data_IF_224210483822
#
_entry.id   IF_224210483822
#
_cell.length_a   1.000
_cell.length_b   1.000
_cell.length_c   1.000
_cell.angle_alpha   90.00
_cell.angle_beta   90.00
_cell.angle_gamma   90.00
#
_symmetry.space_group_name_H-M   'P 1'
#
loop_
_entity.id
_entity.type
_entity.pdbx_description
1 polymer ?
#
# COMPACT_ATOMS: atom_id res chain seq x y z
N UNK A 1 11.73 -5.92 -24.31
CA UNK A 1 12.91 -6.75 -24.66
C UNK A 1 13.27 -6.90 -23.10
N UNK A 2 13.38 -6.42 -22.22
CA UNK A 2 14.32 -6.87 -20.80
C UNK A 2 13.45 -8.22 -20.24
N UNK A 3 12.53 -8.29 -20.53
CA UNK A 3 11.74 -9.79 -19.97
C UNK A 3 12.36 -10.86 -20.79
N UNK A 4 12.03 -10.52 -22.16
CA UNK A 4 12.74 -11.33 -22.68
C UNK A 4 13.89 -11.75 -22.54
N UNK A 5 14.70 -11.03 -22.45
CA UNK A 5 16.65 -11.10 -22.21
C UNK A 5 16.70 -11.87 -20.95
N UNK A 6 16.06 -11.34 -20.31
CA UNK A 6 15.79 -12.22 -18.58
C UNK A 6 15.33 -13.38 -18.88
N UNK A 7 14.74 -13.78 -19.72
CA UNK A 7 14.03 -15.64 -19.98
C UNK A 7 13.08 -15.55 -18.84
N UNK A 8 12.46 -14.63 -18.66
CA UNK A 8 10.82 -14.37 -17.69
C UNK A 8 9.81 -15.01 -18.27
N UNK A 9 9.72 -15.87 -18.34
CA UNK A 9 8.58 -17.06 -18.32
C UNK A 9 7.35 -16.95 -17.01
N UNK A 10 7.35 -16.05 -16.28
CA UNK A 10 5.84 -15.89 -15.58
C UNK A 10 6.30 -14.68 -14.85
N UNK A 11 5.03 -13.57 -15.13
CA UNK A 11 4.73 -12.09 -14.25
C UNK A 11 3.66 -12.61 -13.42
N UNK A 12 4.52 -12.23 -12.16
CA UNK A 12 3.37 -12.45 -11.00
C UNK A 12 2.21 -11.66 -10.75
N UNK A 13 2.94 -10.19 -11.30
CA UNK A 13 1.93 -9.14 -10.56
C UNK A 13 1.91 -8.03 -12.18
N UNK A 14 1.49 -7.89 -13.17
CA UNK A 14 2.24 -6.70 -14.02
C UNK A 14 1.09 -5.30 -13.72
N UNK A 15 1.66 -4.42 -13.40
CA UNK A 15 1.31 -3.59 -12.54
C UNK A 15 1.24 -2.41 -13.63
N UNK A 16 -0.38 -1.63 -14.00
CA UNK A 16 -0.12 -0.90 -15.09
C UNK A 16 -0.29 0.80 -13.98
N UNK A 17 0.57 1.34 -13.97
CA UNK A 17 0.79 2.40 -12.86
C UNK A 17 1.07 4.12 -13.75
N UNK A 18 0.31 4.76 -13.69
CA UNK A 18 0.91 6.68 -14.25
C UNK A 18 -0.08 7.42 -13.54
N UNK A 19 0.17 8.54 -14.26
CA UNK A 19 -1.16 10.22 -14.34
C UNK A 19 -2.49 8.66 -13.87
N UNK A 20 -2.89 8.72 -14.95
CA UNK A 20 -3.79 7.95 -14.88
C UNK A 20 -4.36 7.04 -16.24
N UNK A 21 -3.80 5.72 -15.74
CA UNK A 21 -3.92 4.57 -17.00
C UNK A 21 -5.44 4.57 -18.16
N UNK A 22 -6.38 4.67 -17.58
CA UNK A 22 -7.39 4.90 -18.43
C UNK A 22 -8.09 5.61 -19.47
N UNK A 23 -6.61 6.89 -19.15
CA UNK A 23 -6.98 7.91 -20.16
C UNK A 23 -6.14 7.15 -21.77
N UNK A 24 -5.52 6.52 -22.00
CA UNK A 24 -4.93 5.62 -22.26
C UNK A 24 -5.13 4.11 -22.69
N UNK A 25 -6.37 3.72 -22.78
CA UNK A 25 -7.16 2.22 -22.84
C UNK A 25 -6.38 1.18 -23.92
N UNK A 26 -6.09 1.80 -25.08
CA UNK A 26 -5.36 1.09 -26.26
C UNK A 26 -3.98 1.44 -25.71
N UNK A 27 -3.25 1.96 -25.17
CA UNK A 27 -2.10 1.33 -24.74
C UNK A 27 -2.28 0.55 -23.53
N UNK A 28 -3.12 0.45 -22.49
CA UNK A 28 -3.61 -0.36 -21.50
C UNK A 28 -3.46 -2.05 -22.44
N UNK A 29 -4.32 -1.93 -23.11
CA UNK A 29 -4.36 -3.46 -23.62
C UNK A 29 -3.42 -4.19 -24.20
N UNK A 30 -2.71 -2.91 -25.08
CA UNK A 30 -1.35 -3.15 -26.06
C UNK A 30 -0.23 -3.75 -24.67
N UNK A 31 -0.07 -3.34 -24.03
CA UNK A 31 0.90 -3.90 -23.07
C UNK A 31 0.52 -5.47 -22.44
N UNK A 32 -0.34 -5.34 -22.13
CA UNK A 32 -1.02 -6.59 -21.72
C UNK A 32 -1.14 -7.78 -23.08
N UNK A 33 -1.33 -7.40 -23.79
CA UNK A 33 -1.28 -8.41 -25.07
C UNK A 33 0.02 -8.60 -25.76
N UNK A 34 0.88 -7.61 -25.41
CA UNK A 34 2.60 -8.02 -26.02
C UNK A 34 3.26 -9.08 -25.16
N UNK A 35 3.07 -8.58 -23.70
CA UNK A 35 3.48 -9.39 -22.96
C UNK A 35 3.30 -11.06 -22.19
N UNK A 36 2.06 -11.06 -23.00
CA UNK A 36 1.17 -12.32 -22.68
C UNK A 36 1.48 -13.49 -23.94
N UNK A 37 2.01 -12.62 -25.47
CA UNK A 37 2.83 -13.50 -26.27
C UNK A 37 4.21 -14.32 -25.56
N UNK A 38 4.52 -13.70 -24.77
CA UNK A 38 6.10 -14.56 -24.27
C UNK A 38 5.97 -14.67 -22.78
N UNK A 39 5.02 -14.64 -22.07
CA UNK A 39 5.02 -14.67 -20.81
C UNK A 39 3.83 -15.11 -20.30
N UNK A 40 3.70 -15.63 -19.44
CA UNK A 40 2.35 -16.05 -18.39
C UNK A 40 2.13 -14.82 -17.24
N UNK A 41 1.18 -13.62 -17.26
CA UNK A 41 0.57 -13.04 -16.21
C UNK A 41 -0.29 -13.41 -15.05
N UNK A 42 0.12 -13.41 -13.97
CA UNK A 42 -0.64 -14.11 -13.12
C UNK A 42 -1.93 -13.39 -12.81
N UNK A 43 -1.26 -12.04 -12.47
CA UNK A 43 -1.91 -10.81 -11.81
C UNK A 43 -2.25 -9.73 -13.06
N UNK A 44 -3.01 -8.85 -13.27
CA UNK A 44 -3.14 -7.30 -13.37
C UNK A 44 -3.85 -6.30 -12.42
N UNK A 45 -2.47 -5.43 -12.24
CA UNK A 45 -3.37 -4.42 -11.36
C UNK A 45 -3.39 -3.15 -12.07
N UNK A 46 -4.41 -2.20 -11.21
CA UNK A 46 -3.77 -0.80 -11.68
C UNK A 46 -4.75 0.00 -10.59
N UNK A 47 -3.75 1.31 -10.27
CA UNK A 47 -4.11 2.69 -9.76
C UNK A 47 -5.08 3.64 -10.94
N UNK A 48 -6.19 4.08 -10.16
CA UNK A 48 -7.22 4.64 -11.09
C UNK A 48 -7.29 5.87 -9.96
N UNK A 49 -7.92 7.00 -10.90
CA UNK A 49 -8.95 7.85 -10.46
C UNK A 49 -10.19 8.21 -10.26
N UNK A 50 -10.79 7.12 -10.84
CA UNK A 50 -12.12 6.23 -11.05
C UNK A 50 -13.00 7.39 -11.49
N UNK A 51 -12.24 8.55 -12.86
CA UNK A 51 -12.97 9.41 -13.06
C UNK A 51 -13.13 9.41 -14.96
N UNK A 52 -12.69 7.98 -15.41
CA UNK A 52 -12.59 7.73 -16.82
C UNK A 52 -13.74 6.49 -16.51
N UNK A 53 -14.87 6.74 -17.33
CA UNK A 53 -15.68 5.39 -17.62
C UNK A 53 -16.43 5.64 -18.63
N UNK A 54 -15.92 5.03 -19.77
CA UNK A 54 -16.05 4.58 -20.83
C UNK A 54 -16.47 3.21 -21.60
N UNK A 55 -16.73 2.94 -22.84
CA UNK A 55 -17.08 1.53 -23.10
C UNK A 55 -15.87 0.96 -23.44
N UNK A 56 -14.71 1.22 -23.36
CA UNK A 56 -13.64 1.00 -23.64
C UNK A 56 -12.53 0.48 -22.06
N UNK A 57 -13.20 1.11 -21.12
CA UNK A 57 -12.50 0.77 -20.26
C UNK A 57 -13.67 -0.33 -19.47
N UNK A 58 -14.97 -0.05 -19.72
CA UNK A 58 -15.85 -1.30 -19.73
C UNK A 58 -14.70 -2.55 -20.20
N UNK A 59 -14.94 -2.74 -21.78
CA UNK A 59 -13.99 -3.68 -22.30
C UNK A 59 -12.89 -3.94 -21.35
N UNK A 60 -12.08 -3.74 -21.15
CA UNK A 60 -10.78 -3.50 -20.30
C UNK A 60 -11.33 -4.35 -19.12
N UNK A 61 -12.34 -4.10 -18.34
CA UNK A 61 -12.72 -4.72 -16.65
C UNK A 61 -13.10 -5.96 -17.33
N UNK A 62 -13.62 -6.19 -18.37
CA UNK A 62 -14.51 -7.48 -19.06
C UNK A 62 -13.74 -8.23 -19.40
N UNK A 63 -12.67 -7.87 -20.38
CA UNK A 63 -11.53 -9.11 -20.64
C UNK A 63 -10.33 -9.73 -19.91
N UNK A 64 -9.71 -8.66 -18.95
CA UNK A 64 -8.72 -8.62 -18.10
C UNK A 64 -9.09 -8.78 -16.67
N UNK A 65 -9.77 -8.49 -15.94
CA UNK A 65 -10.12 -8.45 -15.02
C UNK A 65 -9.14 -7.80 -14.14
N UNK A 66 -8.78 -6.57 -13.98
CA UNK A 66 -8.01 -6.22 -13.45
C UNK A 66 -8.57 -5.78 -11.88
N UNK A 67 -7.42 -6.27 -10.74
CA UNK A 67 -7.34 -5.40 -9.71
C UNK A 67 -7.33 -4.30 -9.64
N UNK A 68 -8.28 -3.12 -9.20
CA UNK A 68 -8.73 -1.94 -9.64
C UNK A 68 -8.05 -1.21 -7.76
N UNK A 69 -7.73 -0.66 -7.63
CA UNK A 69 -7.21 0.02 -6.50
C UNK A 69 -7.44 1.62 -7.11
N UNK A 70 -8.63 2.18 -6.25
CA UNK A 70 -9.40 3.19 -6.74
C UNK A 70 -9.18 4.79 -5.50
N UNK A 71 -8.69 5.61 -6.07
CA UNK A 71 -8.55 6.94 -5.30
C UNK A 71 -9.52 7.25 -5.15
N UNK A 72 -9.81 7.62 -3.64
CA UNK A 72 -10.88 7.93 -3.26
C UNK A 72 -10.53 8.57 -1.71
N UNK A 73 -10.50 10.18 -1.37
CA UNK A 73 -9.98 10.47 -0.58
C UNK A 73 -11.11 10.79 0.83
N UNK A 74 -12.73 9.88 0.69
CA UNK A 74 -13.57 10.57 1.51
C UNK A 74 -15.07 11.36 0.47
N UNK A 75 -15.35 11.79 1.68
CA UNK A 75 -16.74 12.66 1.31
C UNK A 75 -16.30 13.67 0.52
N UNK A 76 -17.45 13.86 -0.55
CA UNK A 76 -17.27 15.17 -1.91
C UNK A 76 -16.77 16.33 -1.04
N UNK A 77 -16.53 16.75 -0.15
CA UNK A 77 -16.33 18.15 -0.09
C UNK A 77 -14.35 18.23 0.26
N UNK A 78 -14.40 17.02 0.86
CA UNK A 78 -12.77 16.55 1.04
C UNK A 78 -12.13 16.31 -0.36
N UNK A 79 -12.80 15.47 -0.81
CA UNK A 79 -12.00 14.61 -2.56
C UNK A 79 -12.08 15.61 -3.25
N UNK A 80 -13.00 16.36 -3.12
CA UNK A 80 -13.09 18.04 -4.32
C UNK A 80 -11.65 18.73 -3.63
N UNK A 81 -11.71 19.47 -2.70
CA UNK A 81 -10.45 20.13 -2.37
C UNK A 81 -9.10 19.40 -3.06
N UNK A 82 -8.65 17.82 -2.46
CA UNK A 82 -7.59 17.34 -3.09
C UNK A 82 -7.46 16.32 -4.77
N UNK A 83 -8.74 16.48 -5.51
CA UNK A 83 -8.57 16.17 -6.35
C UNK A 83 -9.07 16.80 -7.70
N UNK A 84 -9.87 17.93 -7.64
CA UNK A 84 -10.52 18.67 -7.97
C UNK A 84 -11.71 18.49 -8.27
N UNK A 85 -12.48 19.54 -8.80
CA UNK A 85 -14.14 20.11 -9.03
C UNK A 85 -14.51 18.36 -9.96
N UNK A 86 -15.50 17.82 -9.29
CA UNK A 86 -16.21 16.98 -9.97
C UNK A 86 -15.78 15.61 -9.57
N UNK A 87 -14.63 15.25 -9.57
CA UNK A 87 -14.06 14.02 -9.36
C UNK A 87 -14.49 12.90 -8.47
N UNK A 88 -15.33 13.39 -7.22
CA UNK A 88 -16.23 12.28 -6.79
C UNK A 88 -16.98 11.82 -6.91
N UNK A 89 -17.80 12.86 -7.41
CA UNK A 89 -19.18 12.13 -8.59
C UNK A 89 -18.86 11.36 -9.68
N UNK A 90 -17.87 11.21 -10.11
CA UNK A 90 -17.28 10.34 -11.55
C UNK A 90 -16.55 8.83 -10.60
N UNK A 91 -15.45 9.29 -9.86
CA UNK A 91 -15.68 7.93 -9.37
C UNK A 91 -16.48 7.74 -8.25
N UNK A 92 -17.42 7.86 -7.76
CA UNK A 92 -18.45 7.57 -7.00
C UNK A 92 -19.14 6.41 -7.92
N UNK A 93 -19.38 7.17 -9.12
CA UNK A 93 -19.76 6.64 -10.43
C UNK A 93 -19.41 5.40 -10.80
N UNK A 94 -17.96 5.23 -11.16
CA UNK A 94 -17.19 4.25 -11.58
C UNK A 94 -17.22 3.22 -10.13
N UNK A 95 -17.34 3.44 -9.57
CA UNK A 95 -17.39 2.39 -7.87
C UNK A 95 -19.33 1.99 -8.52
N UNK A 96 -19.94 2.78 -8.55
CA UNK A 96 -21.38 2.23 -8.48
C UNK A 96 -21.26 1.33 -9.61
N UNK A 97 -20.89 1.72 -11.11
CA UNK A 97 -20.66 0.73 -11.97
C UNK A 97 -20.28 -1.09 -11.00
N UNK A 98 -18.77 -0.51 -10.84
CA UNK A 98 -18.38 -1.91 -10.74
C UNK A 98 -19.46 -3.05 -9.75
N UNK A 99 -20.06 -2.20 -9.30
CA UNK A 99 -20.87 -2.79 -7.79
C UNK A 99 -21.92 -3.46 -8.53
N UNK A 100 -22.71 -2.92 -9.51
CA UNK A 100 -23.91 -3.58 -10.30
C UNK A 100 -23.94 -4.61 -11.10
N UNK A 101 -22.31 -4.64 -11.56
CA UNK A 101 -21.71 -5.63 -12.46
C UNK A 101 -21.26 -6.81 -11.58
N UNK A 102 -21.50 -7.06 -10.41
CA UNK A 102 -21.00 -7.74 -9.48
C UNK A 102 -19.30 -7.61 -9.33
N UNK A 103 -18.33 -6.66 -9.63
CA UNK A 103 -17.13 -7.00 -10.20
C UNK A 103 -16.57 -6.52 -8.34
N UNK A 104 -16.05 -7.83 -8.01
CA UNK A 104 -15.21 -7.86 -6.33
C UNK A 104 -13.86 -7.25 -6.35
N UNK A 105 -12.85 -7.37 -7.65
CA UNK A 105 -11.49 -7.57 -8.01
C UNK A 105 -11.16 -5.71 -8.07
N UNK A 106 -11.77 -5.12 -7.02
CA UNK A 106 -11.43 -3.61 -6.49
C UNK A 106 -11.08 -3.52 -4.82
N UNK A 107 -10.58 -2.51 -4.66
CA UNK A 107 -10.33 -1.51 -3.35
C UNK A 107 -10.40 -0.25 -3.77
N UNK A 108 -10.66 0.53 -2.63
CA UNK A 108 -10.28 2.11 -2.08
C UNK A 108 -9.08 2.13 -1.42
N UNK A 109 -8.18 3.32 -1.97
CA UNK A 109 -7.58 3.91 -1.82
C UNK A 109 -7.57 5.27 -1.11
N UNK A 110 -7.99 5.49 0.17
CA UNK A 110 -7.71 7.36 0.69
C UNK A 110 -6.55 7.51 1.61
N UNK A 111 -6.24 8.60 1.00
CA UNK A 111 -5.01 9.56 1.20
C UNK A 111 -5.47 10.59 2.34
N UNK A 112 -5.65 10.40 3.90
CA UNK A 112 -5.79 11.13 4.62
C UNK A 112 -4.75 12.30 4.89
N UNK A 113 -4.97 13.63 4.94
CA UNK A 113 -4.43 14.82 5.11
C UNK A 113 -4.91 15.78 6.44
N UNK A 114 -4.01 16.89 6.36
CA UNK A 114 -4.39 17.77 7.53
C UNK A 114 -5.68 18.71 7.25
N UNK A 115 -6.23 18.57 5.43
CA UNK A 115 -7.56 18.98 5.34
C UNK A 115 -8.75 17.98 6.32
N UNK A 116 -8.66 16.73 6.21
CA UNK A 116 -9.56 16.61 6.93
C UNK A 116 -9.63 16.68 8.18
N UNK A 117 -8.09 17.12 9.06
CA UNK A 117 -8.40 17.39 10.30
C UNK A 117 -8.62 18.80 10.37
N UNK A 118 -8.64 19.69 9.72
CA UNK A 118 -9.17 21.12 9.70
C UNK A 118 -10.83 21.19 9.06
N UNK A 119 -11.30 19.87 8.73
CA UNK A 119 -12.72 20.19 8.57
C UNK A 119 -13.18 18.99 9.96
N UNK A 120 -12.42 18.59 10.89
CA UNK A 120 -13.30 17.77 11.96
C UNK A 120 -13.51 16.52 11.65
N UNK A 121 -12.58 15.79 10.46
CA UNK A 121 -12.55 14.64 10.13
C UNK A 121 -11.90 13.84 10.93
N UNK A 122 -12.21 12.93 11.95
CA UNK A 122 -10.94 11.74 11.76
C UNK A 122 -10.77 10.78 11.00
N UNK A 123 -9.55 10.28 11.43
CA UNK A 123 -9.68 8.61 10.83
C UNK A 123 -11.05 7.71 10.51
N UNK A 124 -11.43 7.71 11.79
CA UNK A 124 -12.66 6.59 12.33
C UNK A 124 -13.93 7.49 11.11
N UNK A 125 -14.06 8.83 11.15
CA UNK A 125 -15.04 9.02 10.00
C UNK A 125 -14.90 8.71 9.10
N UNK A 126 -13.58 8.55 8.39
CA UNK A 126 -13.34 8.00 7.40
C UNK A 126 -13.37 6.83 7.45
N UNK A 127 -13.16 6.14 7.91
CA UNK A 127 -13.55 4.73 8.35
C UNK A 127 -14.55 4.26 8.37
N UNK A 128 -15.64 5.02 8.75
CA UNK A 128 -17.08 5.07 8.79
C UNK A 128 -17.88 5.39 7.11
N UNK A 129 -17.15 5.89 6.61
CA UNK A 129 -17.29 6.49 5.77
C UNK A 129 -17.81 5.09 4.50
N UNK A 130 -16.14 4.70 4.53
CA UNK A 130 -16.42 3.44 3.63
C UNK A 130 -16.84 2.39 4.15
N UNK A 131 -16.63 1.81 5.43
CA UNK A 131 -17.69 0.86 5.84
C UNK A 131 -19.45 1.24 5.08
N UNK A 132 -19.61 2.43 5.45
CA UNK A 132 -21.05 2.59 5.25
C UNK A 132 -21.44 2.30 3.34
N UNK A 133 -20.40 2.74 2.72
CA UNK A 133 -20.15 2.54 1.25
C UNK A 133 -20.04 0.80 0.51
N UNK A 134 -19.91 0.25 1.48
CA UNK A 134 -19.94 -1.33 1.70
C UNK A 134 -19.06 -1.21 0.72
N UNK A 135 -17.35 -1.24 0.71
CA UNK A 135 -16.62 -1.34 -0.37
C UNK A 135 -15.05 -1.89 0.60
N UNK A 136 -14.06 -2.60 -0.07
CA UNK A 136 -12.81 -2.90 0.63
C UNK A 136 -12.13 -1.30 0.74
N UNK A 137 -11.17 -1.08 1.10
CA UNK A 137 -10.45 -0.13 1.24
C UNK A 137 -9.07 0.14 2.49
N UNK A 138 -8.33 0.80 2.15
CA UNK A 138 -6.95 1.16 2.89
C UNK A 138 -7.00 3.16 3.12
N UNK A 139 -6.43 3.30 4.09
CA UNK A 139 -6.53 4.69 4.55
C UNK A 139 -4.86 5.00 4.72
N UNK A 140 -3.96 5.41 4.00
CA UNK A 140 -2.98 5.86 4.44
C UNK A 140 -2.19 7.17 4.64
N UNK A 141 -1.27 7.48 5.39
CA UNK A 141 -1.39 9.16 5.54
C UNK A 141 -0.28 9.99 4.47
N UNK A 142 -0.63 10.99 4.19
CA UNK A 142 -0.13 12.02 3.14
C UNK A 142 1.54 11.45 3.04
N UNK A 143 2.44 11.84 2.06
CA UNK A 143 3.79 11.70 1.97
C UNK A 143 3.84 13.12 1.20
N UNK A 144 3.98 14.37 1.81
CA UNK A 144 4.46 15.63 0.63
C UNK A 144 5.11 16.27 1.38
N UNK A 145 5.87 16.80 0.71
CA UNK A 145 6.80 17.98 1.03
C UNK A 145 5.58 19.74 1.31
N UNK A 146 4.77 19.70 1.03
CA UNK A 146 3.86 20.41 1.19
C UNK A 146 3.11 20.40 2.49
N UNK A 147 3.72 20.99 3.73
CA UNK A 147 3.49 20.68 5.24
C UNK A 147 1.69 21.13 5.20
N UNK A 148 1.44 22.11 4.05
CA UNK A 148 -0.29 22.12 4.56
C UNK A 148 -1.00 21.06 4.18
N UNK A 149 -0.83 20.12 3.62
CA UNK A 149 -1.16 18.82 3.66
C UNK A 149 -0.73 17.80 4.67
N UNK A 150 0.32 17.60 5.28
CA UNK A 150 0.56 16.95 6.23
C UNK A 150 0.07 16.95 7.66
N UNK A 151 -0.37 15.58 8.04
CA UNK A 151 -0.93 15.65 9.01
C UNK A 151 -0.40 15.87 9.94
N UNK A 152 -0.60 16.95 10.81
CA UNK A 152 -0.20 17.83 12.05
C UNK A 152 -0.63 16.06 12.69
N UNK A 153 0.18 15.28 13.31
CA UNK A 153 0.73 14.38 14.53
C UNK A 153 0.23 15.00 15.53
N UNK A 154 -0.91 15.08 16.07
CA UNK A 154 -0.47 14.99 17.72
C UNK A 154 -0.04 13.96 17.87
N UNK A 155 1.37 13.71 18.41
CA UNK A 155 2.33 12.78 18.99
C UNK A 155 0.96 11.73 18.97
N UNK A 156 1.01 10.34 18.32
CA UNK A 156 0.05 9.62 18.64
C UNK A 156 1.13 8.80 20.02
N UNK A 157 0.98 9.02 20.97
CA UNK A 157 1.64 8.25 22.02
C UNK A 157 1.86 7.02 21.67
N UNK A 158 2.87 6.45 22.60
CA UNK A 158 3.08 5.02 22.46
C UNK A 158 1.88 4.37 22.60
N UNK A 159 1.38 4.83 24.14
CA UNK A 159 -0.08 3.96 24.22
C UNK A 159 -1.25 3.89 22.95
N UNK A 160 -1.32 5.05 21.77
CA UNK A 160 -2.25 4.74 21.29
C UNK A 160 -1.60 4.45 20.15
N UNK A 161 -0.59 3.88 19.80
CA UNK A 161 0.25 3.23 18.47
C UNK A 161 0.08 1.52 19.16
N UNK A 162 -0.07 1.54 20.74
CA UNK A 162 -0.12 -0.11 21.10
C UNK A 162 -1.35 -0.59 20.96
N UNK A 163 -2.08 0.64 21.28
CA UNK A 163 -3.69 0.50 21.30
C UNK A 163 -4.55 -0.19 19.70
N UNK A 164 -3.72 0.51 18.86
CA UNK A 164 -4.15 0.37 17.82
C UNK A 164 -4.02 -1.05 17.08
N UNK A 165 -2.65 -1.39 17.65
CA UNK A 165 -1.84 -2.60 17.96
C UNK A 165 -3.27 -3.81 17.98
N UNK A 166 -3.48 -3.87 19.24
CA UNK A 166 -4.96 -4.62 19.88
C UNK A 166 -5.86 -4.32 19.47
N UNK A 167 -6.42 -3.62 19.28
CA UNK A 167 -7.44 -3.23 18.32
C UNK A 167 -7.58 -3.71 16.94
N UNK A 168 -6.73 -4.05 16.35
CA UNK A 168 -6.34 -4.51 15.03
C UNK A 168 -6.09 -6.00 15.07
N UNK A 169 -5.60 -6.64 15.93
CA UNK A 169 -5.58 -7.88 16.29
C UNK A 169 -6.90 -8.54 16.20
N UNK A 170 -7.84 -7.56 17.25
CA UNK A 170 -9.40 -7.97 17.31
C UNK A 170 -10.05 -8.13 16.58
N UNK A 171 -9.97 -6.97 15.87
CA UNK A 171 -10.87 -7.19 14.46
C UNK A 171 -10.43 -7.74 13.71
N UNK A 172 -9.17 -8.68 13.24
CA UNK A 172 -8.72 -9.61 12.71
C UNK A 172 -9.77 -11.23 13.26
N UNK A 173 -9.49 -11.62 14.52
CA UNK A 173 -10.16 -12.35 15.08
C UNK A 173 -11.39 -12.37 14.68
N UNK A 174 -12.49 -11.00 15.27
CA UNK A 174 -13.68 -11.53 14.24
C UNK A 174 -14.28 -11.42 13.15
N UNK A 175 -12.98 -11.13 12.28
CA UNK A 175 -13.07 -11.09 10.88
C UNK A 175 -13.80 -10.02 10.40
N UNK A 176 -13.64 -9.03 10.81
CA UNK A 176 -13.76 -7.69 10.26
C UNK A 176 -12.82 -7.24 9.04
N UNK A 177 -13.54 -7.75 7.69
CA UNK A 177 -12.51 -7.63 6.38
C UNK A 177 -12.53 -6.45 5.96
N UNK A 178 -13.00 -5.62 6.83
CA UNK A 178 -13.16 -3.58 6.50
C UNK A 178 -11.87 -3.02 7.73
N UNK A 179 -11.74 -3.63 8.64
CA UNK A 179 -11.05 -3.24 9.61
C UNK A 179 -9.65 -3.03 9.26
N UNK A 180 -8.59 -1.78 9.41
CA UNK A 180 -8.17 -1.09 9.03
C UNK A 180 -6.81 -1.89 9.82
N UNK A 181 -5.25 -2.25 9.39
CA UNK A 181 -4.31 -2.80 10.29
C UNK A 181 -3.41 -2.42 10.80
N UNK A 182 -2.57 -2.47 11.70
CA UNK A 182 -1.36 -1.85 11.92
C UNK A 182 -0.29 -2.37 11.33
N UNK A 183 0.45 -1.61 10.42
CA UNK A 183 1.87 -1.77 10.05
C UNK A 183 2.88 -2.77 10.27
N UNK A 184 2.51 -2.23 12.07
CA UNK A 184 3.15 -3.68 12.73
C UNK A 184 2.85 -4.54 12.85
N UNK A 185 1.73 -4.63 13.17
CA UNK A 185 0.92 -5.96 13.65
C UNK A 185 1.19 -6.73 12.22
N UNK A 186 0.98 -6.12 10.55
CA UNK A 186 1.26 -6.34 9.62
C UNK A 186 2.78 -7.59 9.22
N UNK A 187 4.16 -6.59 9.52
CA UNK A 187 4.89 -7.03 9.80
C UNK A 187 5.56 -7.88 10.23
N UNK A 188 5.20 -8.03 11.55
CA UNK A 188 5.11 -9.27 12.44
C UNK A 188 4.48 -10.58 11.97
N UNK A 189 3.51 -9.97 11.79
CA UNK A 189 2.43 -11.67 11.37
C UNK A 189 2.99 -12.05 9.68
N UNK A 190 3.49 -11.39 8.93
CA UNK A 190 4.50 -11.92 7.73
C UNK A 190 5.24 -12.55 7.94
N UNK A 191 6.22 -12.17 8.80
CA UNK A 191 7.22 -12.53 9.14
C UNK A 191 7.09 -14.18 9.96
N UNK A 192 6.23 -14.16 10.76
CA UNK A 192 5.96 -15.60 11.64
C UNK A 192 5.35 -16.17 10.79
N UNK A 193 4.07 -16.05 9.65
CA UNK A 193 3.75 -17.07 9.64
C UNK A 193 4.22 -17.50 7.85
N UNK A 194 4.98 -16.51 7.24
CA UNK A 194 5.96 -17.22 5.85
C UNK A 194 7.44 -17.76 6.80
N UNK A 195 7.71 -16.94 7.97
CA UNK A 195 9.33 -17.00 8.26
C UNK A 195 9.78 -16.45 7.29
N UNK A 196 9.92 -15.59 7.22
CA UNK A 196 10.73 -14.52 6.11
C UNK A 196 11.63 -13.81 7.12
N UNK A 197 12.53 -13.47 6.94
CA UNK A 197 13.24 -12.42 7.49
C UNK A 197 14.13 -11.63 6.19
N UNK A 198 13.79 -10.61 6.67
CA UNK A 198 14.38 -9.58 5.60
C UNK A 198 15.58 -8.66 5.69
N UNK A 199 16.70 -9.07 5.26
CA UNK A 199 17.88 -7.90 5.26
C UNK A 199 17.99 -6.70 5.01
N UNK A 200 17.18 -5.97 4.04
CA UNK A 200 16.51 -4.69 3.14
C UNK A 200 15.50 -4.31 3.44
N UNK A 201 15.09 -3.30 3.75
CA UNK A 201 13.93 -2.20 3.89
C UNK A 201 12.82 -2.34 3.31
N UNK A 202 13.17 -2.78 1.67
CA UNK A 202 12.29 -2.76 0.72
C UNK A 202 12.53 -3.46 -0.20
N UNK A 203 12.43 -4.82 -0.78
CA UNK A 203 12.03 -5.94 -1.59
C UNK A 203 12.01 -5.59 -3.17
N UNK A 204 11.25 -4.19 -3.18
CA UNK A 204 10.36 -3.62 -4.26
C UNK A 204 11.65 -3.10 -5.06
N UNK A 205 12.89 -2.78 -4.55
CA UNK A 205 13.62 -2.14 -5.19
C UNK A 205 14.99 -3.56 -5.62
N UNK A 206 14.89 -4.59 -5.48
CA UNK A 206 15.36 -5.33 -5.71
C UNK A 206 15.18 -6.20 -7.41
N UNK A 207 16.14 -5.27 -8.55
CA UNK A 207 15.54 -5.74 -9.88
C UNK A 207 15.51 -7.27 -10.41
N UNK A 208 16.08 -7.96 -9.37
CA UNK A 208 15.63 -9.53 -9.71
C UNK A 208 14.05 -9.81 -9.40
N UNK A 209 13.53 -8.86 -8.46
CA UNK A 209 12.40 -8.76 -8.09
C UNK A 209 10.98 -8.26 -8.77
N UNK A 210 11.28 -7.24 -9.28
CA UNK A 210 10.30 -6.32 -9.39
C UNK A 210 11.57 -5.30 -11.00
N UNK A 211 10.78 -5.04 -11.93
CA UNK A 211 11.32 -4.10 -13.20
C UNK A 211 10.45 -2.78 -13.56
N UNK A 212 10.82 -1.99 -12.84
CA UNK A 212 9.99 -1.04 -13.31
C UNK A 212 10.34 0.10 -14.32
N UNK A 213 9.27 1.02 -15.26
CA UNK A 213 9.59 1.27 -16.33
C UNK A 213 8.76 2.45 -16.12
N UNK A 214 9.53 3.67 -16.37
CA UNK A 214 8.58 5.10 -16.30
C UNK A 214 8.25 5.22 -18.21
N UNK A 215 6.80 5.90 -18.37
CA UNK A 215 6.70 6.57 -19.52
C UNK A 215 7.48 6.74 -20.44
N UNK A 216 9.00 7.30 -20.48
CA UNK A 216 9.79 7.09 -21.46
C UNK A 216 11.05 6.07 -21.63
N UNK A 217 10.26 4.97 -21.03
CA UNK A 217 11.03 3.70 -21.53
C UNK A 217 12.56 3.77 -20.58
N UNK A 218 12.39 4.54 -19.71
CA UNK A 218 13.94 4.14 -18.75
C UNK A 218 13.30 3.37 -17.40
N UNK A 219 14.35 2.74 -17.00
CA UNK A 219 14.18 2.00 -15.62
C UNK A 219 14.23 2.67 -14.52
N UNK A 220 12.96 2.36 -13.94
CA UNK A 220 13.23 2.75 -11.91
C UNK A 220 13.39 1.96 -11.50
N UNK A 221 13.82 2.48 -9.89
CA UNK A 221 13.89 1.01 -8.75
C UNK A 221 12.65 0.62 -8.50
N UNK A 222 11.51 1.62 -8.55
CA UNK A 222 10.50 1.22 -8.34
C UNK A 222 9.71 2.53 -8.46
N UNK A 223 8.06 2.40 -8.72
CA UNK A 223 6.98 3.74 -9.04
C UNK A 223 7.23 4.71 -8.09
N UNK A 224 7.53 4.47 -6.91
CA UNK A 224 8.44 5.89 -6.32
C UNK A 224 9.34 6.81 -6.39
N UNK A 225 10.23 6.36 -7.13
CA UNK A 225 11.52 6.97 -7.52
C UNK A 225 11.10 8.03 -9.31
N UNK A 226 10.59 9.17 -8.99
CA UNK A 226 10.25 9.71 -10.01
C UNK A 226 11.26 10.65 -10.20
N UNK A 227 11.76 10.66 -11.76
CA UNK A 227 12.44 11.63 -11.79
C UNK A 227 14.36 11.77 -11.42
N UNK A 228 14.75 12.31 -11.37
CA UNK A 228 16.65 12.14 -10.51
C UNK A 228 16.51 11.53 -9.61
N UNK A 229 16.19 10.76 -8.62
CA UNK A 229 16.29 9.92 -7.70
C UNK A 229 17.87 9.28 -7.66
N UNK A 230 18.55 9.34 -6.85
CA UNK A 230 20.31 8.82 -6.72
C UNK A 230 19.48 7.18 -6.54
N UNK A 231 20.17 6.33 -7.46
CA UNK A 231 19.95 4.92 -7.27
C UNK A 231 21.12 4.55 -6.67
N UNK A 232 22.09 4.74 -6.53
CA UNK A 232 22.93 4.20 -5.19
C UNK A 232 22.62 4.97 -4.42
N UNK A 233 22.31 6.03 -3.56
CA UNK A 233 21.79 6.60 -2.27
C UNK A 233 20.56 5.53 -1.86
N UNK A 234 19.46 4.94 -2.48
CA UNK A 234 18.60 4.18 -2.88
C UNK A 234 19.29 2.53 -2.05
N UNK A 235 19.99 2.05 -3.30
CA UNK A 235 20.74 0.75 -2.66
C UNK A 235 21.43 0.52 -1.09
N UNK A 236 22.03 2.00 -0.88
CA UNK A 236 23.15 1.91 0.04
C UNK A 236 21.35 2.02 1.85
N UNK A 237 20.77 2.82 1.46
CA UNK A 237 19.64 3.42 2.54
C UNK A 237 19.04 1.64 2.44
N UNK A 238 18.82 1.09 1.35
CA UNK A 238 18.14 -0.18 1.35
C UNK A 238 18.43 -1.12 2.68
N UNK A 239 20.24 -0.77 2.83
CA UNK A 239 20.64 -1.94 2.98
C UNK A 239 20.89 -1.83 4.87
N UNK A 240 19.98 -2.50 5.97
CA UNK A 240 20.03 -2.13 7.13
C UNK A 240 21.27 -2.18 7.74
N UNK A 241 22.12 -2.79 7.15
CA UNK A 241 23.35 -3.05 7.79
C UNK A 241 24.04 -1.65 7.51
N UNK A 242 23.62 -0.94 7.24
CA UNK A 242 24.43 0.59 6.80
C UNK A 242 24.07 1.55 8.00
N UNK A 243 22.88 1.09 8.97
CA UNK A 243 22.71 2.15 9.99
C UNK A 243 22.86 1.05 11.40
N UNK A 244 24.11 1.66 12.18
CA UNK A 244 24.34 1.18 12.87
C UNK A 244 23.26 0.97 14.11
N UNK A 245 22.10 1.66 14.27
CA UNK A 245 21.27 1.28 15.21
C UNK A 245 20.54 0.12 14.72
N UNK A 246 20.37 -0.08 13.35
CA UNK A 246 20.19 -1.30 12.49
C UNK A 246 20.67 -2.80 12.68
N UNK A 247 22.10 -2.14 12.87
CA UNK A 247 23.04 -3.89 13.06
C UNK A 247 22.30 -4.71 13.77
N UNK A 248 22.58 -4.61 15.43
CA UNK A 248 22.03 -5.26 16.51
C UNK A 248 20.75 -5.16 17.15
N UNK A 249 19.93 -5.01 15.88
CA UNK A 249 18.31 -4.70 16.09
C UNK A 249 18.06 -5.83 16.05
N UNK A 250 17.14 -6.76 17.46
CA UNK A 250 16.79 -7.89 16.98
C UNK A 250 15.33 -8.14 16.43
N UNK A 251 14.74 -6.94 16.43
CA UNK A 251 13.64 -6.98 15.36
C UNK A 251 13.71 -6.86 13.56
N UNK A 252 15.20 -6.67 13.37
CA UNK A 252 15.45 -5.61 11.92
C UNK A 252 15.24 -6.64 11.08
N UNK A 253 14.80 -8.09 11.18
CA UNK A 253 14.39 -9.20 9.90
C UNK A 253 12.98 -8.74 9.90
N UNK A 254 12.24 -8.08 10.66
CA UNK A 254 10.86 -8.06 10.38
C UNK A 254 10.38 -6.76 10.47
N UNK A 255 11.51 -5.47 10.20
CA UNK A 255 11.14 -4.39 9.77
C UNK A 255 11.26 -4.03 8.56
N UNK A 256 9.77 -3.59 8.17
CA UNK A 256 10.11 -2.96 6.87
C UNK A 256 9.97 -1.02 6.78
N UNK A 257 10.69 -0.50 5.98
CA UNK A 257 10.60 0.86 5.60
C UNK A 257 10.64 1.06 4.05
N UNK A 258 9.98 2.18 4.30
CA UNK A 258 10.26 2.80 2.08
C UNK A 258 11.59 3.88 2.25
N UNK A 259 12.15 3.01 1.38
CA UNK A 259 13.25 3.86 1.05
C UNK A 259 13.11 5.06 0.18
N UNK A 260 12.29 5.20 -0.51
CA UNK A 260 12.12 6.33 -1.55
C UNK A 260 11.40 7.74 -0.03
N UNK A 261 10.65 7.24 0.80
CA UNK A 261 10.29 8.23 1.97
C UNK A 261 11.50 8.45 2.66
N UNK A 262 12.73 7.38 3.14
CA UNK A 262 13.95 7.87 3.32
C UNK A 262 14.06 9.05 2.97
N UNK A 263 14.86 9.04 1.26
CA UNK A 263 15.44 9.92 0.40
C UNK A 263 14.49 11.13 0.05
N UNK A 264 13.35 10.78 0.51
CA UNK A 264 12.36 12.04 0.53
C UNK A 264 12.22 13.13 1.76
N UNK A 265 12.31 12.40 2.76
CA UNK A 265 12.68 13.41 4.64
C UNK A 265 11.01 12.79 4.74
N UNK A 266 10.76 11.77 4.31
CA UNK A 266 9.25 11.47 5.25
C UNK A 266 8.95 10.69 5.79
N UNK A 267 10.56 10.05 5.97
CA UNK A 267 10.43 8.70 7.21
C UNK A 267 10.57 9.07 8.70
N UNK A 268 9.75 9.02 9.90
CA UNK A 268 10.01 9.26 10.84
C UNK A 268 10.55 8.43 11.86
N UNK A 269 11.89 7.63 11.01
CA UNK A 269 12.43 6.68 11.56
C UNK A 269 14.18 7.37 11.32
N UNK A 270 14.27 7.57 9.97
CA UNK A 270 15.74 8.17 9.55
C UNK A 270 14.97 9.30 8.53
N UNK A 271 16.04 10.37 8.51
CA UNK A 271 15.93 11.56 7.74
C UNK A 271 16.58 11.21 6.42
N UNK A 272 16.45 12.29 5.35
CA UNK A 272 17.11 12.57 3.89
C UNK A 272 18.83 12.15 4.10
N UNK A 273 19.30 12.06 5.29
CA UNK A 273 21.08 12.58 5.37
C UNK A 273 21.34 11.39 6.27
N UNK A 274 20.07 10.11 5.61
CA UNK A 274 20.45 8.59 6.57
C UNK A 274 20.76 8.44 8.27
N UNK A 275 20.89 9.54 9.22
CA UNK A 275 20.97 9.96 10.59
C UNK A 275 18.97 9.07 10.99
N UNK A 276 19.67 8.60 12.45
CA UNK A 276 17.78 7.95 12.75
C UNK A 276 17.59 9.40 14.01
N UNK A 277 16.36 9.31 13.70
CA UNK A 277 15.79 10.30 14.61
C UNK A 277 15.49 10.13 15.60
N UNK A 278 14.32 8.89 15.51
CA UNK A 278 13.64 8.11 16.70
C UNK A 278 13.07 6.89 16.03
N UNK A 279 13.46 5.42 16.65
CA UNK A 279 12.55 4.39 16.49
C UNK A 279 11.80 3.58 17.54
N UNK A 280 10.57 3.91 17.92
CA UNK A 280 10.01 2.95 18.32
C UNK A 280 9.36 1.14 17.85
N UNK A 281 9.75 1.15 16.45
CA UNK A 281 9.29 -0.38 15.65
C UNK A 281 10.06 -1.06 16.87
N UNK A 282 11.35 -1.52 17.73
CA UNK A 282 11.49 -2.50 18.65
C UNK A 282 10.45 -2.95 19.77
N UNK A 283 10.14 -1.92 20.18
CA UNK A 283 8.82 -1.52 21.31
C UNK A 283 7.76 -2.03 20.86
N UNK A 284 7.36 -1.57 19.98
CA UNK A 284 5.57 -1.96 19.04
C UNK A 284 5.97 -3.53 19.15
N UNK A 285 7.30 -3.60 18.08
CA UNK A 285 6.87 -5.27 17.84
C UNK A 285 7.15 -5.99 18.92
N UNK A 286 7.76 -5.68 20.16
CA UNK A 286 7.66 -6.15 21.21
C UNK A 286 6.08 -6.44 21.63
N UNK A 287 5.59 -5.85 22.23
CA UNK A 287 4.50 -5.26 22.46
C UNK A 287 3.68 -6.09 21.71
N UNK A 288 3.25 -6.24 20.36
CA UNK A 288 2.47 -6.88 19.10
C UNK A 288 3.49 -8.76 19.27
N UNK A 289 4.44 -8.85 19.74
CA UNK A 289 4.06 -10.56 19.71
C UNK A 289 4.05 -10.75 21.25
N UNK A 290 3.60 -10.00 22.20
CA UNK A 290 3.30 -10.43 23.60
C UNK A 290 1.56 -10.59 23.35
N UNK A 291 1.39 -9.42 23.14
CA UNK A 291 -0.04 -9.86 22.97
C UNK A 291 -0.86 -10.86 21.24
N UNK A 292 0.35 -11.32 20.88
CA UNK A 292 0.28 -12.24 19.91
C UNK A 292 0.26 -13.83 20.85
N UNK A 293 0.96 -13.72 21.72
CA UNK A 293 1.55 -14.77 22.54
C UNK A 293 0.75 -14.83 23.63
N UNK A 294 0.52 -14.13 24.19
CA UNK A 294 -1.23 -14.07 25.30
C UNK A 294 -2.64 -14.62 24.48
N UNK A 295 -2.96 -14.33 23.39
CA UNK A 295 -3.42 -14.69 22.30
C UNK A 295 -3.76 -16.61 22.13
N UNK A 296 -2.65 -16.46 21.78
CA UNK A 296 -2.03 -18.37 21.68
C UNK A 296 -2.48 -18.76 22.59
N UNK A 297 -2.63 -18.55 24.21
CA UNK A 297 -3.20 -19.20 25.00
C UNK A 297 -4.56 -19.23 24.83
N UNK A 298 -5.55 -19.16 23.82
CA UNK A 298 -6.81 -19.58 22.85
C UNK A 298 -6.75 -20.15 21.53
N UNK A 299 -6.10 -21.19 21.58
CA UNK A 299 -6.26 -22.48 20.53
C UNK A 299 -7.12 -21.99 19.17
N UNK A 300 -8.42 -21.68 19.29
CA UNK A 300 -9.50 -20.83 18.79
C UNK A 300 -9.12 -19.55 18.40
N UNK A 301 -8.86 -18.47 19.01
CA UNK A 301 -8.17 -17.39 18.69
C UNK A 301 -7.31 -17.01 17.75
N UNK A 302 -6.15 -17.98 18.16
CA UNK A 302 -5.02 -17.85 17.43
C UNK A 302 -5.17 -18.73 16.19
N UNK A 303 -6.05 -19.46 15.88
CA UNK A 303 -6.33 -19.93 14.60
C UNK A 303 -7.45 -19.06 13.93
N UNK A 304 -8.11 -18.20 14.54
CA UNK A 304 -8.79 -17.58 13.90
C UNK A 304 -8.12 -16.06 13.25
N UNK A 305 -7.18 -15.91 14.00
CA UNK A 305 -5.70 -14.51 13.61
C UNK A 305 -5.36 -14.76 12.51
N UNK A 306 -4.78 -16.52 12.51
CA UNK A 306 -3.68 -16.80 11.22
C UNK A 306 -4.83 -16.81 10.07
N UNK A 307 -5.65 -17.08 10.37
CA UNK A 307 -6.49 -17.92 9.52
C UNK A 307 -7.04 -16.33 8.61
N UNK A 308 -7.50 -15.58 8.86
CA UNK A 308 -8.18 -14.52 8.41
C UNK A 308 -7.13 -13.92 7.96
N UNK A 309 -6.19 -13.20 8.81
CA UNK A 309 -4.88 -12.59 8.06
C UNK A 309 -4.52 -13.49 6.71
N UNK A 310 -4.55 -14.28 6.45
CA UNK A 310 -3.90 -14.77 5.50
C UNK A 310 -5.17 -15.07 4.27
N UNK A 311 -6.58 -14.59 4.83
CA UNK A 311 -7.18 -13.79 3.94
C UNK A 311 -6.97 -12.91 3.38
N UNK A 312 -7.20 -11.79 4.28
CA UNK A 312 -6.78 -10.31 4.40
C UNK A 312 -5.72 -10.14 2.97
N UNK A 313 -4.63 -11.07 2.94
CA UNK A 313 -3.37 -10.88 2.31
C UNK A 313 -3.85 -11.51 0.91
N UNK A 314 -4.28 -11.83 0.66
CA UNK A 314 -4.96 -13.17 -0.49
C UNK A 314 -5.57 -11.76 -1.65
N UNK A 315 -5.97 -10.60 -0.93
CA UNK A 315 -6.97 -9.37 -1.44
C UNK A 315 -6.25 -7.99 -1.16
N UNK A 316 -4.95 -8.22 -0.39
CA UNK A 316 -3.62 -6.88 -0.71
C UNK A 316 -2.72 -7.49 -1.53
#
# INVERSE_FOLDING_TARGET
NEVKFRGITQINRLILFGGEPFLNTQLFEYIIKEFSKFTTILKIETVTNGTVLNNNVKKIIDNFQPYLTISLDGPEFIHYKLRGKGSHRKTTKFIHYLKTINYTNFEIASTYTRLHQLHSLSRDDIFQYFTNMDVHFNINDVFSKNKVLVVKEMEKSLVDRKKFITDSINNIVENNEKAFISPILYDVLISMIYKSTNHTFCDDIDPSNTITFDVDGSKKLCFRFWGTHNSSKAELFNNKEYFQQCKDCWCKGMCLECVANIIDGYSSVINEDGQFIECHKPELMEYCIKEIIYLSQDQSKISKLVNNFKRFIRYA
#
